data_IF_142242214434
#
_entry.id   IF_142242214434
#
_cell.length_a   1.000
_cell.length_b   1.000
_cell.length_c   1.000
_cell.angle_alpha   90.00
_cell.angle_beta   90.00
_cell.angle_gamma   90.00
#
_symmetry.space_group_name_H-M   'P 1'
#
loop_
_entity.id
_entity.type
_entity.pdbx_description
1 polymer ?
#
# COMPACT_ATOMS: atom_id res chain seq x y z
N UNK A 1 20.84 -4.86 24.35
CA UNK A 1 21.15 -4.77 23.11
C UNK A 1 19.73 -5.30 22.45
N UNK A 2 19.47 -4.68 21.27
CA UNK A 2 17.84 -5.09 20.59
C UNK A 2 18.02 -6.41 20.07
N UNK A 3 17.15 -6.77 20.40
CA UNK A 3 16.75 -8.39 19.64
C UNK A 3 16.59 -8.45 18.24
N UNK A 4 16.53 -7.34 17.59
CA UNK A 4 16.30 -6.99 16.42
C UNK A 4 17.82 -6.81 15.15
N UNK A 5 18.02 -8.03 14.64
CA UNK A 5 19.40 -7.64 13.89
C UNK A 5 18.74 -6.92 12.63
N UNK A 6 19.54 -5.55 12.19
CA UNK A 6 19.70 -5.19 10.99
C UNK A 6 20.47 -5.47 9.47
N UNK A 7 19.98 -6.19 8.53
CA UNK A 7 20.73 -6.49 7.51
C UNK A 7 20.63 -5.95 6.37
N UNK A 8 21.75 -5.01 5.22
CA UNK A 8 21.59 -4.63 4.30
C UNK A 8 20.97 -5.87 2.96
N UNK A 9 20.07 -6.42 2.20
CA UNK A 9 20.15 -6.93 1.57
C UNK A 9 20.10 -6.69 0.16
N UNK A 10 20.41 -5.20 -0.78
CA UNK A 10 20.65 -5.24 -1.90
C UNK A 10 21.59 -3.84 -2.31
N UNK A 11 22.19 -4.29 -3.19
CA UNK A 11 23.45 -2.98 -2.70
C UNK A 11 23.42 -2.16 -4.59
N UNK A 12 24.06 -1.05 -4.66
CA UNK A 12 24.01 0.17 -5.56
C UNK A 12 24.89 -1.25 -7.08
N UNK A 13 26.13 -1.60 -6.51
CA UNK A 13 26.88 -2.20 -7.42
C UNK A 13 27.71 -1.44 -8.53
N UNK A 14 28.47 -1.65 -9.19
CA UNK A 14 29.05 -0.56 -9.54
C UNK A 14 28.14 0.61 -10.79
N UNK A 15 26.99 -0.12 -11.25
CA UNK A 15 26.41 0.49 -11.71
C UNK A 15 25.15 1.71 -11.53
N UNK A 16 25.42 1.55 -9.88
CA UNK A 16 24.57 2.72 -8.93
C UNK A 16 22.92 2.23 -9.24
N UNK A 17 22.76 1.00 -8.95
CA UNK A 17 21.12 0.70 -9.14
C UNK A 17 20.33 0.76 -7.67
N UNK A 18 19.49 1.21 -7.99
CA UNK A 18 18.25 1.01 -6.66
C UNK A 18 17.37 0.72 -6.56
N UNK A 19 17.37 0.06 -5.25
CA UNK A 19 16.44 -1.09 -5.15
C UNK A 19 14.91 -0.55 -3.95
N UNK A 20 13.94 -1.29 -4.33
CA UNK A 20 13.14 -0.55 -3.50
C UNK A 20 11.60 -1.91 -3.64
N UNK A 21 11.20 -2.25 -2.61
CA UNK A 21 9.89 -3.07 -1.97
C UNK A 21 8.81 -2.56 -2.70
N UNK A 22 7.40 -2.84 -2.85
CA UNK A 22 6.34 -1.98 -2.94
C UNK A 22 5.77 -1.47 -1.84
N UNK A 23 4.66 -1.28 -2.02
CA UNK A 23 4.08 -0.37 -0.68
C UNK A 23 4.18 -1.34 0.19
N UNK A 24 4.11 -0.75 1.87
CA UNK A 24 4.18 -1.59 3.01
C UNK A 24 2.98 -2.32 3.49
N UNK A 25 1.56 -2.50 2.70
CA UNK A 25 0.48 -2.98 3.28
C UNK A 25 -0.08 -4.33 2.21
N UNK A 26 1.03 -4.35 1.38
CA UNK A 26 0.84 -5.41 0.53
C UNK A 26 1.74 -6.81 0.39
N UNK A 27 1.30 -7.98 0.36
CA UNK A 27 2.29 -9.39 1.06
C UNK A 27 3.70 -9.14 -0.02
N UNK A 28 4.68 -8.14 0.31
CA UNK A 28 6.30 -8.69 -0.40
C UNK A 28 6.82 -9.43 -0.07
N UNK A 29 6.73 -9.99 1.00
CA UNK A 29 7.38 -11.63 1.21
C UNK A 29 6.53 -13.26 0.66
N UNK A 30 7.15 -13.72 0.51
CA UNK A 30 6.97 -15.56 0.24
C UNK A 30 6.28 -15.69 1.41
N UNK A 31 5.40 -16.57 1.43
CA UNK A 31 4.80 -17.67 2.23
C UNK A 31 5.80 -18.14 3.64
N UNK A 32 7.20 -18.02 2.89
CA UNK A 32 8.48 -19.31 3.81
C UNK A 32 9.20 -17.40 4.96
N UNK A 33 8.85 -16.06 4.22
CA UNK A 33 9.64 -15.36 4.63
C UNK A 33 11.07 -14.81 4.08
N UNK A 34 11.41 -16.17 3.07
CA UNK A 34 12.35 -16.07 2.72
C UNK A 34 13.29 -15.17 1.55
N UNK A 35 12.18 -14.83 0.57
CA UNK A 35 12.01 -14.37 -0.78
C UNK A 35 11.21 -13.07 -1.00
N UNK A 36 11.66 -12.01 -1.22
CA UNK A 36 10.83 -10.48 -1.32
C UNK A 36 11.21 -10.20 -2.61
N UNK A 37 9.76 -9.80 -3.11
CA UNK A 37 9.85 -9.26 -5.06
C UNK A 37 10.10 -7.68 -4.33
N UNK A 38 10.91 -7.49 -4.88
CA UNK A 38 11.18 -6.04 -5.27
C UNK A 38 11.27 -5.89 -6.58
N UNK A 39 11.73 -4.37 -6.56
CA UNK A 39 12.23 -3.74 -7.94
C UNK A 39 12.83 -2.43 -8.08
N UNK A 40 13.81 -2.85 -9.29
CA UNK A 40 15.27 -1.84 -9.23
C UNK A 40 14.56 -0.88 -10.34
N UNK A 41 15.62 0.40 -9.86
CA UNK A 41 15.60 1.86 -10.91
C UNK A 41 16.75 2.19 -11.18
N UNK A 42 16.81 2.94 -12.16
CA UNK A 42 17.66 3.14 -13.21
C UNK A 42 18.54 4.42 -13.25
N UNK A 43 17.41 5.19 -12.35
CA UNK A 43 17.68 6.89 -11.96
C UNK A 43 16.85 7.35 -10.70
N UNK A 44 17.20 8.34 -10.42
CA UNK A 44 16.51 9.50 -9.51
C UNK A 44 16.03 10.69 -9.81
N UNK A 45 15.33 11.57 -8.91
CA UNK A 45 14.86 12.38 -8.78
C UNK A 45 14.32 13.21 -9.76
N UNK A 46 13.33 12.73 -10.67
CA UNK A 46 12.00 13.05 -11.65
C UNK A 46 11.30 11.59 -11.52
N UNK A 47 10.16 12.74 -12.68
CA UNK A 47 8.68 11.55 -12.27
C UNK A 47 8.81 10.23 -13.42
N UNK A 48 8.73 9.78 -13.44
CA UNK A 48 8.28 8.34 -14.42
C UNK A 48 7.60 8.79 -15.47
N UNK A 49 8.15 8.69 -16.68
CA UNK A 49 7.34 8.13 -17.90
C UNK A 49 6.81 7.49 -18.25
N UNK A 50 5.98 7.01 -19.45
CA UNK A 50 5.48 5.90 -20.01
C UNK A 50 6.48 4.99 -20.68
N UNK A 51 7.79 5.85 -20.65
CA UNK A 51 8.94 4.91 -21.06
C UNK A 51 9.75 4.48 -20.35
N UNK A 52 9.39 4.75 -19.03
CA UNK A 52 10.75 4.14 -17.91
C UNK A 52 9.95 2.90 -17.47
N UNK A 53 11.03 2.12 -17.60
CA UNK A 53 11.28 0.77 -17.39
C UNK A 53 12.16 0.39 -15.99
N UNK A 54 11.27 -0.43 -15.07
CA UNK A 54 12.15 -0.81 -14.03
C UNK A 54 12.05 -2.54 -14.25
N UNK A 55 12.98 -3.40 -13.36
CA UNK A 55 13.30 -4.70 -13.43
C UNK A 55 12.70 -4.78 -11.85
N UNK A 56 11.70 -6.21 -12.35
CA UNK A 56 11.07 -6.70 -10.81
C UNK A 56 12.04 -7.85 -11.17
N UNK A 57 12.77 -8.13 -9.72
CA UNK A 57 12.97 -9.21 -8.90
C UNK A 57 12.93 -10.18 -8.00
N UNK A 58 13.63 -10.91 -7.44
CA UNK A 58 13.33 -11.67 -6.27
C UNK A 58 14.39 -11.50 -5.19
N UNK A 59 14.44 -11.47 -4.30
CA UNK A 59 15.65 -11.37 -3.47
C UNK A 59 15.80 -12.12 -2.08
N UNK A 60 16.61 -13.25 -1.76
CA UNK A 60 16.79 -13.62 -1.07
C UNK A 60 17.15 -13.35 0.39
N UNK A 61 16.75 -13.18 1.16
CA UNK A 61 16.85 -13.26 2.87
C UNK A 61 17.58 -13.25 3.41
N UNK A 62 18.26 -14.68 2.80
CA UNK A 62 19.65 -15.46 3.80
C UNK A 62 20.60 -14.89 2.85
N UNK A 63 20.51 -14.52 1.48
CA UNK A 63 21.74 -14.28 0.47
C UNK A 63 21.59 -12.57 0.00
N UNK A 64 22.54 -11.86 1.48
CA UNK A 64 22.37 -10.27 0.69
C UNK A 64 23.42 -10.47 -0.70
N UNK A 65 22.36 -9.19 -1.70
CA UNK A 65 22.70 -8.97 -2.99
C UNK A 65 22.58 -9.81 -4.17
N UNK A 66 21.54 -10.95 -3.63
CA UNK A 66 21.01 -11.94 -4.55
C UNK A 66 19.82 -11.11 -5.00
N UNK A 67 19.43 -11.75 -6.58
CA UNK A 67 18.96 -10.72 -7.43
C UNK A 67 18.44 -11.66 -8.59
N UNK A 68 17.27 -12.58 -8.28
CA UNK A 68 16.88 -12.93 -9.48
C UNK A 68 15.90 -12.34 -10.55
N UNK A 69 16.31 -11.97 -11.37
CA UNK A 69 15.53 -10.62 -12.37
C UNK A 69 14.42 -11.98 -12.73
N UNK A 70 13.05 -11.71 -13.11
CA UNK A 70 12.02 -12.12 -13.23
C UNK A 70 11.16 -11.70 -14.25
N UNK A 71 11.12 -10.31 -14.63
CA UNK A 71 10.75 -9.45 -15.71
C UNK A 71 11.13 -7.95 -15.64
N UNK A 72 10.33 -7.33 -16.18
CA UNK A 72 10.16 -5.49 -16.28
C UNK A 72 8.65 -4.92 -16.14
N UNK A 73 8.53 -3.84 -15.91
CA UNK A 73 7.38 -2.87 -16.25
C UNK A 73 7.67 -1.67 -16.25
N UNK A 74 6.76 -0.99 -16.74
CA UNK A 74 6.72 0.73 -17.03
C UNK A 74 5.50 1.21 -16.44
N UNK A 75 4.44 0.62 -16.02
CA UNK A 75 3.52 0.66 -15.12
C UNK A 75 4.08 0.66 -13.68
N UNK A 76 4.58 1.72 -13.45
CA UNK A 76 5.12 2.23 -11.49
C UNK A 76 4.74 3.38 -10.81
N UNK A 77 4.89 3.32 -9.63
CA UNK A 77 5.15 5.05 -9.26
C UNK A 77 5.99 5.07 -7.84
N UNK A 78 6.82 6.18 -7.76
CA UNK A 78 7.31 6.17 -6.66
C UNK A 78 7.38 5.83 -5.36
N UNK A 79 5.88 6.00 -4.85
CA UNK A 79 5.33 5.51 -3.68
C UNK A 79 4.75 4.19 -4.05
N UNK A 80 4.45 3.69 -4.52
CA UNK A 80 3.58 2.24 -4.80
C UNK A 80 4.51 1.47 -5.45
N UNK A 81 5.51 1.28 -5.99
CA UNK A 81 6.26 0.94 -7.26
C UNK A 81 4.69 0.50 -8.08
N UNK A 82 5.33 -1.15 -8.61
CA UNK A 82 4.17 -1.75 -9.42
C UNK A 82 3.56 -2.58 -8.86
N UNK A 83 3.29 -2.20 -7.16
CA UNK A 83 2.65 -2.92 -6.31
C UNK A 83 2.81 -4.07 -6.72
N UNK A 84 4.24 -4.85 -6.79
CA UNK A 84 4.82 -5.80 -7.04
C UNK A 84 4.45 -6.99 -5.68
N UNK A 85 3.73 -8.41 -5.40
CA UNK A 85 3.47 -8.96 -4.45
C UNK A 85 3.16 -10.23 -4.58
N UNK A 86 3.12 -11.01 -3.62
CA UNK A 86 3.14 -12.07 -3.95
C UNK A 86 1.91 -12.88 -3.52
N UNK A 87 1.17 -14.07 -4.39
CA UNK A 87 -0.09 -14.61 -4.38
C UNK A 87 -0.30 -15.71 -3.47
N UNK A 88 -1.11 -15.51 -2.58
CA UNK A 88 -1.07 -16.79 -1.26
C UNK A 88 -1.27 -18.30 -2.37
N UNK A 89 -1.41 -19.24 -1.50
CA UNK A 89 -1.18 -20.52 -2.11
C UNK A 89 0.15 -21.05 -3.15
N UNK A 90 0.84 -19.79 -3.05
CA UNK A 90 2.27 -20.04 -4.23
C UNK A 90 2.03 -20.89 -5.49
N UNK A 91 2.92 -21.01 -5.94
CA UNK A 91 4.70 -20.51 -5.71
C UNK A 91 4.34 -19.12 -6.73
N UNK A 92 3.30 -18.54 -7.03
CA UNK A 92 2.68 -17.53 -8.02
C UNK A 92 2.86 -15.94 -7.27
N UNK A 93 3.32 -14.73 -8.61
CA UNK A 93 3.36 -13.37 -7.58
C UNK A 93 2.98 -12.91 -9.14
N UNK A 94 2.28 -11.42 -8.33
CA UNK A 94 1.88 -10.16 -9.64
C UNK A 94 2.49 -9.05 -9.53
N UNK A 95 2.77 -8.37 -10.49
CA UNK A 95 2.90 -6.88 -10.65
C UNK A 95 2.35 -6.32 -11.09
N UNK A 96 1.89 -5.01 -11.74
CA UNK A 96 1.38 -4.42 -12.71
C UNK A 96 2.35 -4.11 -13.70
N UNK A 97 2.12 -3.93 -15.00
CA UNK A 97 2.53 -3.55 -16.28
C UNK A 97 1.99 -2.73 -17.10
N UNK A 98 2.69 -2.36 -18.45
CA UNK A 98 1.79 -1.63 -19.54
C UNK A 98 2.04 -2.76 -20.93
N UNK A 99 0.60 -2.37 -21.23
CA UNK A 99 0.88 -3.05 -23.10
C UNK A 99 -0.29 -2.45 -23.22
N UNK A 100 0.42 -1.72 -25.05
CA UNK A 100 -0.85 -1.40 -26.20
C UNK A 100 -1.67 0.13 -25.32
N UNK A 101 -0.50 0.53 -24.33
CA UNK A 101 -1.05 1.61 -23.88
C UNK A 101 -2.46 1.68 -23.02
N UNK A 102 -2.54 0.63 -22.17
CA UNK A 102 -3.33 -0.08 -21.61
C UNK A 102 -2.25 -0.53 -19.82
N UNK A 103 -2.76 -0.25 -18.72
CA UNK A 103 -2.38 -0.77 -17.25
C UNK A 103 -2.78 -2.64 -17.50
N UNK A 104 -2.00 -2.76 -17.07
CA UNK A 104 -1.88 -4.72 -17.54
C UNK A 104 -1.66 -4.99 -15.94
N UNK A 105 -1.65 -6.35 -15.30
CA UNK A 105 -0.92 -6.87 -14.20
C UNK A 105 -0.68 -8.41 -14.91
N UNK A 106 0.80 -8.57 -14.31
CA UNK A 106 1.70 -10.14 -15.07
C UNK A 106 1.78 -10.99 -14.10
N UNK A 107 1.04 -12.23 -13.70
CA UNK A 107 1.07 -13.00 -12.87
C UNK A 107 2.38 -13.62 -13.34
N UNK A 108 3.47 -14.29 -12.28
CA UNK A 108 4.77 -15.59 -12.78
C UNK A 108 4.60 -16.27 -11.79
N UNK A 109 4.78 -17.40 -12.78
CA UNK A 109 4.82 -19.02 -11.64
C UNK A 109 6.18 -19.00 -11.90
N UNK A 110 6.25 -18.93 -10.27
CA UNK A 110 8.27 -19.36 -10.05
C UNK A 110 8.55 -20.78 -10.36
N UNK A 111 8.11 -21.47 -10.32
CA UNK A 111 8.58 -23.15 -10.78
C UNK A 111 8.86 -23.18 -12.17
N UNK A 112 7.47 -22.56 -13.20
CA UNK A 112 7.18 -22.72 -14.38
C UNK A 112 7.67 -21.69 -15.33
N UNK A 113 8.45 -20.48 -14.52
CA UNK A 113 8.74 -19.46 -14.90
C UNK A 113 7.87 -19.20 -16.17
N UNK A 114 6.33 -19.30 -16.19
CA UNK A 114 5.19 -18.92 -17.07
C UNK A 114 5.44 -17.65 -16.68
N UNK A 115 4.86 -16.68 -17.14
CA UNK A 115 4.10 -15.14 -17.43
C UNK A 115 2.48 -15.31 -17.97
N UNK A 116 1.49 -14.65 -17.25
CA UNK A 116 -0.09 -14.90 -17.06
C UNK A 116 0.11 -13.26 -17.60
N UNK A 117 -0.78 -12.76 -18.38
CA UNK A 117 -1.56 -11.47 -18.30
C UNK A 117 -2.94 -11.27 -17.56
N UNK A 118 -3.14 -10.14 -16.61
CA UNK A 118 -4.20 -9.67 -16.61
C UNK A 118 -5.14 -8.73 -17.15
N UNK A 119 -6.22 -8.47 -17.60
CA UNK A 119 -6.42 -7.18 -18.67
C UNK A 119 -6.78 -6.32 -17.34
N UNK A 120 -6.47 -6.06 -16.67
CA UNK A 120 -6.48 -4.66 -15.67
C UNK A 120 -5.55 -4.62 -14.61
N UNK A 121 -4.86 -3.81 -13.73
CA UNK A 121 -3.29 -3.58 -13.24
C UNK A 121 -4.60 -3.89 -11.94
N UNK A 122 -3.49 -4.69 -10.91
CA UNK A 122 -4.09 -4.89 -9.72
C UNK A 122 -3.90 -4.32 -8.86
N UNK A 123 -4.73 -3.85 -7.61
CA UNK A 123 -4.02 -2.82 -6.62
C UNK A 123 -4.21 -3.99 -5.32
N UNK A 124 -4.85 -5.10 -4.96
CA UNK A 124 -5.10 -6.10 -4.36
C UNK A 124 -5.35 -7.16 -4.36
N UNK A 125 -5.06 -8.21 -3.98
CA UNK A 125 -5.53 -9.53 -4.06
C UNK A 125 -5.86 -10.26 -3.07
N UNK A 126 -6.96 -11.27 -3.07
CA UNK A 126 -7.30 -12.01 -1.76
C UNK A 126 -6.80 -13.12 -1.32
N UNK A 127 -6.86 -12.89 -0.15
CA UNK A 127 -5.87 -14.02 0.88
C UNK A 127 -6.05 -15.56 0.43
N UNK A 128 -6.79 -16.04 -0.20
CA UNK A 128 -6.76 -17.09 -0.86
C UNK A 128 -6.36 -17.15 -2.13
N UNK A 129 -5.83 -16.26 -2.96
CA UNK A 129 -5.13 -16.10 -4.10
C UNK A 129 -5.91 -16.42 -5.11
N UNK A 130 -7.24 -16.00 -5.08
CA UNK A 130 -8.38 -15.99 -6.32
C UNK A 130 -8.97 -15.52 -6.99
N UNK A 131 -9.22 -13.95 -6.27
CA UNK A 131 -9.73 -12.70 -6.94
C UNK A 131 -8.46 -11.48 -6.41
N UNK A 132 -8.59 -11.05 -8.03
CA UNK A 132 -8.00 -9.67 -8.03
C UNK A 132 -9.03 -8.49 -8.16
N UNK A 133 -8.49 -7.21 -7.14
CA UNK A 133 -9.08 -5.73 -7.19
C UNK A 133 -8.37 -4.84 -7.90
N UNK A 134 -8.98 -4.22 -8.84
CA UNK A 134 -8.22 -3.22 -9.59
C UNK A 134 -9.07 -1.95 -9.48
N UNK A 135 -8.80 -0.38 -9.39
CA UNK A 135 -8.54 0.91 -9.76
C UNK A 135 -7.93 1.42 -10.85
N UNK A 136 -8.98 2.48 -11.67
CA UNK A 136 -7.65 3.18 -12.70
C UNK A 136 -6.69 4.11 -12.03
N UNK A 137 -5.42 3.39 -12.58
CA UNK A 137 -4.15 3.63 -12.35
C UNK A 137 -4.06 4.77 -12.97
N UNK A 138 -4.97 5.06 -14.05
CA UNK A 138 -4.30 6.30 -15.22
C UNK A 138 -5.27 7.68 -14.25
N UNK A 139 -6.42 7.01 -13.95
CA UNK A 139 -6.88 8.49 -13.60
C UNK A 139 -6.13 8.85 -11.85
N UNK A 140 -5.94 7.87 -11.32
CA UNK A 140 -5.21 8.24 -10.10
C UNK A 140 -3.97 8.61 -10.73
N UNK A 141 -2.98 8.42 -11.41
CA UNK A 141 -2.18 9.37 -11.91
C UNK A 141 -1.92 11.03 -12.28
N UNK A 142 -3.30 11.20 -12.52
CA UNK A 142 -3.84 12.35 -13.09
C UNK A 142 -4.25 12.99 -12.27
N UNK A 143 -4.71 12.97 -11.10
CA UNK A 143 -5.66 13.43 -9.99
C UNK A 143 -4.25 13.33 -8.50
N UNK A 144 -3.32 12.46 -8.28
CA UNK A 144 -2.42 12.01 -7.70
C UNK A 144 -1.31 11.77 -8.13
N UNK A 145 -0.26 12.40 -8.85
CA UNK A 145 0.84 11.97 -9.50
C UNK A 145 1.87 11.61 -8.02
N UNK A 146 2.47 10.55 -8.13
CA UNK A 146 2.97 9.63 -7.37
C UNK A 146 2.59 8.73 -7.14
N UNK A 147 1.46 8.39 -6.97
CA UNK A 147 0.28 6.89 -6.72
C UNK A 147 0.19 6.39 -8.03
N UNK A 148 -0.22 6.74 -8.54
CA UNK A 148 -0.85 6.04 -10.25
C UNK A 148 0.61 6.10 -11.09
N UNK A 149 0.14 5.13 -12.11
CA UNK A 149 0.99 5.22 -13.26
C UNK A 149 0.81 5.93 -14.50
N UNK A 150 1.98 6.27 -14.84
CA UNK A 150 2.31 7.33 -16.22
C UNK A 150 1.90 6.16 -17.56
N UNK A 151 1.26 6.51 -18.56
CA UNK A 151 0.56 6.15 -19.35
C UNK A 151 -1.18 5.27 -19.53
N UNK A 152 -1.28 4.35 -20.40
CA UNK A 152 -2.88 3.68 -19.38
C UNK A 152 -4.11 4.22 -20.64
N UNK A 153 -3.71 5.78 -21.41
CA UNK A 153 -4.96 6.07 -22.18
C UNK A 153 -6.05 6.41 -21.49
N UNK A 154 -6.47 5.83 -20.24
CA UNK A 154 -7.88 6.25 -19.91
C UNK A 154 -8.06 6.90 -18.83
N UNK A 155 -7.26 8.12 -18.34
CA UNK A 155 -7.62 8.87 -17.15
C UNK A 155 -8.73 9.53 -16.93
N UNK A 156 -9.92 9.24 -17.83
CA UNK A 156 -11.21 10.29 -17.81
C UNK A 156 -11.43 11.21 -16.89
N UNK A 157 -10.75 11.90 -16.84
CA UNK A 157 -10.77 13.18 -15.37
C UNK A 157 -11.69 14.04 -15.89
N UNK A 158 -12.45 14.52 -17.25
CA UNK A 158 -13.40 14.89 -17.88
C UNK A 158 -14.46 14.79 -16.56
N UNK A 159 -14.78 13.41 -16.61
CA UNK A 159 -15.86 12.93 -16.01
C UNK A 159 -15.20 13.32 -14.73
N UNK A 160 -16.33 13.88 -13.76
CA UNK A 160 -15.90 14.07 -12.60
C UNK A 160 -16.39 13.07 -11.20
N UNK A 161 -16.99 11.79 -11.42
CA UNK A 161 -17.67 10.69 -10.82
C UNK A 161 -18.33 9.89 -11.63
N UNK A 162 -17.34 8.97 -12.60
CA UNK A 162 -17.71 8.17 -13.40
C UNK A 162 -19.26 7.30 -13.08
N UNK A 163 -19.80 6.83 -13.29
CA UNK A 163 -20.66 6.06 -13.36
C UNK A 163 -19.81 4.01 -13.70
N UNK A 164 -19.39 3.81 -14.48
CA UNK A 164 -18.80 2.83 -15.15
C UNK A 164 -17.34 2.64 -15.38
N UNK A 165 -16.78 3.87 -14.00
CA UNK A 165 -15.14 3.33 -13.96
C UNK A 165 -15.60 3.65 -12.28
N UNK A 166 -14.59 2.63 -11.30
CA UNK A 166 -14.45 2.68 -9.93
C UNK A 166 -13.44 1.37 -9.65
N UNK A 167 -14.09 0.72 -8.81
CA UNK A 167 -13.63 -0.65 -8.04
C UNK A 167 -13.69 -1.95 -8.85
N UNK A 168 -13.02 -2.65 -9.67
CA UNK A 168 -12.81 -3.62 -10.22
C UNK A 168 -12.81 -4.71 -9.50
N UNK A 169 -13.40 -5.85 -9.98
CA UNK A 169 -13.03 -7.32 -9.22
C UNK A 169 -13.13 -8.36 -10.44
N UNK A 170 -11.74 -9.01 -10.46
CA UNK A 170 -11.63 -9.99 -11.17
C UNK A 170 -11.04 -11.68 -10.89
N UNK A 171 -11.31 -12.75 -11.30
CA UNK A 171 -11.12 -13.86 -11.18
C UNK A 171 -9.38 -14.32 -11.72
N UNK A 172 -8.49 -14.72 -10.80
CA UNK A 172 -6.78 -14.92 -11.46
C UNK A 172 -6.65 -15.91 -12.61
N UNK A 173 -7.52 -16.60 -12.44
CA UNK A 173 -7.37 -17.94 -13.32
C UNK A 173 -8.47 -17.83 -14.60
N UNK A 174 -9.70 -16.98 -14.51
CA UNK A 174 -10.42 -16.38 -15.35
C UNK A 174 -10.54 -15.23 -15.36
N UNK A 175 -9.80 -13.96 -16.11
CA UNK A 175 -10.09 -13.08 -15.89
C UNK A 175 -11.22 -12.21 -16.42
N UNK A 176 -12.23 -12.21 -16.16
CA UNK A 176 -13.31 -11.32 -16.58
C UNK A 176 -13.96 -10.17 -15.30
N UNK A 177 -13.08 -9.06 -15.69
CA UNK A 177 -13.23 -7.58 -15.00
C UNK A 177 -14.62 -7.38 -14.93
N UNK A 178 -15.59 -7.31 -13.34
CA UNK A 178 -16.78 -6.72 -12.85
C UNK A 178 -16.40 -5.46 -12.45
N UNK A 179 -17.05 -4.37 -12.82
CA UNK A 179 -17.09 -3.31 -11.32
C UNK A 179 -18.01 -3.30 -10.75
N UNK A 180 -17.94 -3.46 -9.18
CA UNK A 180 -18.49 -3.77 -8.32
C UNK A 180 -18.81 -2.50 -7.33
N UNK A 181 -17.67 -1.20 -7.64
CA UNK A 181 -18.25 -0.22 -6.94
C UNK A 181 -18.08 1.00 -7.79
N UNK A 182 -18.90 1.90 -8.74
CA UNK A 182 -18.75 3.11 -9.23
C UNK A 182 -18.04 4.08 -8.46
N UNK A 183 -17.25 5.18 -9.26
CA UNK A 183 -16.85 6.35 -8.40
C UNK A 183 -18.17 6.83 -8.23
N UNK A 184 -19.24 7.01 -8.70
CA UNK A 184 -20.53 8.11 -8.56
C UNK A 184 -21.25 7.35 -7.45
N UNK A 185 -21.55 6.13 -7.79
CA UNK A 185 -22.36 5.30 -5.97
C UNK A 185 -21.65 5.60 -5.17
N UNK A 186 -20.39 5.73 -4.92
CA UNK A 186 -19.67 6.02 -3.60
C UNK A 186 -19.64 7.06 -3.06
N UNK A 187 -19.53 8.30 -4.30
CA UNK A 187 -19.87 9.53 -3.92
C UNK A 187 -21.02 10.22 -3.57
N UNK A 188 -22.44 9.35 -4.19
CA UNK A 188 -23.57 9.64 -3.72
C UNK A 188 -23.96 9.11 -2.09
N UNK A 189 -23.06 7.54 -1.95
CA UNK A 189 -23.46 7.02 -0.57
C UNK A 189 -22.47 8.38 0.38
N UNK A 190 -21.42 8.81 -0.13
CA UNK A 190 -20.83 9.54 0.73
C UNK A 190 -21.73 10.76 1.30
N UNK A 191 -21.68 11.38 0.23
CA UNK A 191 -23.02 13.06 0.19
C UNK A 191 -23.78 12.73 1.16
N UNK A 192 -24.75 11.77 1.26
CA UNK A 192 -25.86 11.62 2.35
C UNK A 192 -25.11 10.78 3.77
N UNK A 193 -23.82 10.50 4.10
CA UNK A 193 -23.58 10.13 5.48
C UNK A 193 -22.08 11.26 5.36
N UNK A 194 -22.10 12.22 5.12
CA UNK A 194 -20.78 12.92 5.84
C UNK A 194 -22.14 14.10 6.61
N UNK A 195 -21.17 14.87 7.09
CA UNK A 195 -21.58 15.95 7.74
C UNK A 195 -22.06 17.11 6.89
N UNK A 196 -23.20 18.11 7.66
CA UNK A 196 -23.70 19.18 7.02
C UNK A 196 -22.57 20.30 6.91
N UNK A 197 -21.46 20.39 7.03
CA UNK A 197 -20.26 21.63 6.52
C UNK A 197 -19.67 20.68 5.35
N UNK A 198 -19.36 19.74 5.30
CA UNK A 198 -18.25 19.08 4.56
C UNK A 198 -19.71 18.90 3.15
N UNK A 199 -20.66 18.61 3.14
CA UNK A 199 -21.75 18.17 2.31
C UNK A 199 -21.93 19.84 1.74
N UNK A 200 -22.37 20.54 2.08
CA UNK A 200 -21.94 22.03 1.66
C UNK A 200 -20.80 22.35 0.95
N UNK A 201 -19.91 22.10 1.14
CA UNK A 201 -18.49 22.15 0.69
C UNK A 201 -18.42 21.39 -1.14
N UNK A 202 -18.70 20.15 -0.89
CA UNK A 202 -19.26 19.05 -1.71
C UNK A 202 -20.20 19.47 -2.81
N UNK A 203 -20.86 20.77 -2.47
CA UNK A 203 -21.90 20.95 -3.53
C UNK A 203 -21.67 22.81 -4.38
N UNK A 204 -20.85 23.14 -3.36
CA UNK A 204 -20.23 24.49 -4.19
C UNK A 204 -18.70 24.41 -4.94
N UNK A 205 -18.46 23.29 -4.62
CA UNK A 205 -16.79 23.01 -5.40
C UNK A 205 -17.06 21.74 -7.03
N UNK A 206 -16.28 21.93 -7.67
CA UNK A 206 -16.18 21.21 -9.11
C UNK A 206 -15.20 20.51 -8.48
N UNK A 207 -15.64 19.02 -7.81
CA UNK A 207 -14.54 18.08 -7.52
C UNK A 207 -14.24 16.55 -8.25
N UNK A 208 -13.00 16.59 -8.61
CA UNK A 208 -12.97 15.33 -9.37
C UNK A 208 -12.93 14.64 -8.44
N UNK A 209 -13.17 13.18 -8.71
CA UNK A 209 -13.20 11.82 -7.54
C UNK A 209 -12.60 10.70 -7.78
N UNK A 210 -11.67 10.04 -7.14
CA UNK A 210 -10.90 8.58 -7.55
C UNK A 210 -10.93 7.85 -6.03
N UNK A 211 -10.76 6.77 -6.77
CA UNK A 211 -10.52 5.89 -5.38
C UNK A 211 -8.32 6.22 -5.65
N UNK A 212 -8.42 5.42 -3.79
CA UNK A 212 -6.51 4.83 -3.59
C UNK A 212 -6.99 3.79 -2.34
N UNK A 213 -5.82 3.42 -2.25
CA UNK A 213 -5.32 2.32 -0.77
C UNK A 213 -6.33 1.72 -0.86
N UNK A 214 -6.80 0.42 -1.97
CA UNK A 214 -8.35 -0.06 -1.63
C UNK A 214 -6.83 -1.54 -1.07
N UNK A 215 -7.48 -2.17 -0.02
CA UNK A 215 -7.12 -3.37 0.92
C UNK A 215 -8.31 -4.38 1.65
N UNK A 216 -8.07 -5.37 1.37
CA UNK A 216 -9.06 -6.41 1.95
C UNK A 216 -9.20 -7.04 2.94
N UNK A 217 -9.96 -7.34 3.42
CA UNK A 217 -10.33 -7.58 5.22
C UNK A 217 -9.41 -9.10 5.48
N UNK A 218 -9.04 -9.31 6.30
CA UNK A 218 -8.89 -10.46 6.88
C UNK A 218 -9.33 -11.15 6.51
N UNK A 219 -10.44 -12.00 6.57
CA UNK A 219 -11.37 -12.74 6.08
C UNK A 219 -11.65 -12.93 4.53
N UNK A 220 -11.57 -11.63 3.50
CA UNK A 220 -11.74 -11.28 1.97
C UNK A 220 -13.09 -11.04 2.18
N UNK A 221 -14.07 -10.67 3.02
CA UNK A 221 -15.42 -10.39 2.71
C UNK A 221 -15.53 -9.15 2.45
N UNK A 222 -14.48 -8.35 2.97
CA UNK A 222 -14.36 -6.99 2.90
C UNK A 222 -13.56 -5.87 2.01
N UNK A 223 -13.41 -5.00 2.00
CA UNK A 223 -12.14 -4.33 1.31
C UNK A 223 -12.37 -2.64 1.87
N UNK A 224 -11.84 -2.32 2.67
CA UNK A 224 -11.38 -0.63 2.43
C UNK A 224 -11.39 0.04 1.34
N UNK A 225 -11.43 1.24 0.86
CA UNK A 225 -10.64 1.93 0.23
C UNK A 225 -11.06 3.24 0.81
N UNK A 226 -9.70 4.24 0.02
CA UNK A 226 -10.38 5.65 0.03
C UNK A 226 -10.99 6.70 -0.81
N UNK A 227 -11.76 6.92 -0.58
CA UNK A 227 -12.57 8.25 -2.35
C UNK A 227 -12.30 9.25 -1.94
N UNK A 228 -11.30 9.78 -2.46
CA UNK A 228 -10.69 10.99 -2.76
C UNK A 228 -10.96 12.25 -3.78
N UNK A 229 -11.04 13.29 -3.72
CA UNK A 229 -11.11 14.04 -4.34
C UNK A 229 -10.51 15.67 -4.26
N UNK A 230 -10.44 16.73 -5.59
CA UNK A 230 -10.01 18.16 -5.63
C UNK A 230 -10.43 18.60 -6.73
N UNK A 231 -10.19 19.70 -6.63
CA UNK A 231 -10.03 20.79 -7.98
C UNK A 231 -8.81 20.25 -8.80
N UNK A 232 -9.12 20.66 -10.02
CA UNK A 232 -7.74 20.52 -11.02
C UNK A 232 -6.99 21.44 -10.80
N UNK A 233 -7.02 22.64 -10.65
CA UNK A 233 -6.76 23.42 -10.64
C UNK A 233 -6.31 24.22 -8.98
N UNK A 234 -6.74 23.15 -8.08
CA UNK A 234 -7.04 23.58 -6.58
C UNK A 234 -5.70 23.27 -5.65
N UNK A 235 -5.69 23.46 -4.95
CA UNK A 235 -4.50 23.16 -3.84
C UNK A 235 -4.57 21.93 -3.55
N UNK A 236 -3.51 21.25 -2.94
CA UNK A 236 -3.97 19.85 -2.52
C UNK A 236 -3.93 20.10 -0.78
N UNK A 237 -4.57 18.83 -0.86
CA UNK A 237 -5.18 18.93 0.95
C UNK A 237 -5.21 17.98 1.72
N UNK A 238 -4.54 17.26 2.24
CA UNK A 238 -4.83 15.86 3.14
C UNK A 238 -6.04 15.34 3.43
N UNK A 239 -6.99 16.79 4.00
CA UNK A 239 -8.31 16.87 3.90
C UNK A 239 -9.69 16.39 3.54
N UNK A 240 -8.83 16.05 2.16
CA UNK A 240 -10.04 15.87 0.71
C UNK A 240 -10.25 14.38 0.43
N UNK A 241 -10.51 13.59 1.67
CA UNK A 241 -11.35 12.37 1.46
C UNK A 241 -12.32 11.64 2.48
N UNK A 242 -12.58 10.36 2.27
CA UNK A 242 -13.01 9.87 3.37
C UNK A 242 -12.46 8.28 3.16
N UNK A 243 -12.27 7.51 4.15
CA UNK A 243 -12.46 6.12 3.81
C UNK A 243 -14.20 5.21 3.99
N UNK A 244 -14.16 4.64 2.41
CA UNK A 244 -15.46 3.70 2.70
C UNK A 244 -14.91 1.83 2.89
N UNK A 245 -15.98 1.53 3.58
CA UNK A 245 -15.54 0.02 3.48
C UNK A 245 -17.02 -0.42 2.70
N UNK A 246 -16.68 -1.92 2.16
CA UNK A 246 -17.73 -2.34 1.06
C UNK A 246 -17.65 -4.02 1.51
N UNK A 247 -19.00 -4.67 1.40
CA UNK A 247 -18.52 -6.14 1.00
C UNK A 247 -17.75 -6.15 -0.61
N UNK A 248 -16.79 -7.64 -0.77
CA UNK A 248 -16.02 -7.56 -1.99
C UNK A 248 -17.27 -8.09 -3.42
N UNK A 249 -18.45 -7.83 -2.97
CA UNK A 249 -19.69 -7.93 -3.87
C UNK A 249 -19.68 -6.43 -4.31
N UNK A 250 -19.87 -5.42 -3.94
CA UNK A 250 -20.14 -3.81 -3.88
C UNK A 250 -21.12 -3.54 -2.98
N UNK A 251 -21.68 -4.49 -2.06
CA UNK A 251 -23.07 -4.38 -0.94
C UNK A 251 -22.40 -3.73 0.07
N UNK A 252 -23.39 -3.38 0.64
CA UNK A 252 -23.09 -2.55 2.50
C UNK A 252 -21.99 -1.52 2.33
N UNK A 253 -22.14 -0.72 1.51
CA UNK A 253 -20.69 0.40 1.72
C UNK A 253 -21.45 1.29 2.89
N UNK A 254 -20.36 1.62 3.60
CA UNK A 254 -20.46 2.02 4.77
C UNK A 254 -19.03 3.16 4.97
N UNK A 255 -19.31 4.29 5.98
CA UNK A 255 -18.53 5.56 5.66
C UNK A 255 -17.34 5.03 7.32
N UNK A 256 -16.37 5.00 6.97
CA UNK A 256 -15.36 4.80 8.25
C UNK A 256 -15.11 5.99 8.85
N UNK A 257 -14.26 6.60 8.29
CA UNK A 257 -13.68 7.94 8.66
C UNK A 257 -13.62 9.45 8.11
N UNK A 258 -13.47 10.29 7.75
CA UNK A 258 -13.38 11.53 7.14
C UNK A 258 -11.37 11.30 7.34
N UNK A 259 -10.76 12.10 6.26
CA UNK A 259 -9.37 12.67 6.56
C UNK A 259 -8.62 10.97 6.78
N UNK A 260 -8.62 10.47 6.85
CA UNK A 260 -7.89 9.15 7.44
C UNK A 260 -6.58 9.38 6.40
N UNK A 261 -5.67 8.39 7.57
CA UNK A 261 -4.41 8.09 6.40
C UNK A 261 -3.64 7.07 7.11
N UNK A 262 -2.92 6.13 6.03
CA UNK A 262 -2.91 4.75 6.47
C UNK A 262 -3.57 3.91 7.12
N UNK A 263 -4.40 3.77 6.70
CA UNK A 263 -5.97 2.64 7.27
C UNK A 263 -5.21 1.37 6.84
N UNK A 264 -5.80 0.57 7.65
CA UNK A 264 -5.38 -0.87 7.56
C UNK A 264 -6.23 -1.95 8.31
N UNK A 265 -6.16 -2.39 8.38
CA UNK A 265 -7.60 -4.18 8.88
C UNK A 265 -6.69 -4.55 9.77
N UNK A 266 -7.35 -4.65 10.85
CA UNK A 266 -6.33 -5.38 11.96
C UNK A 266 -7.13 -6.15 12.15
N UNK A 267 -8.44 -6.63 12.19
CA UNK A 267 -9.50 -7.86 12.54
C UNK A 267 -10.21 -8.19 11.16
N UNK A 268 -11.15 -8.53 11.16
CA UNK A 268 -11.97 -8.70 9.68
C UNK A 268 -13.58 -7.59 10.14
N UNK A 269 -13.51 -7.01 11.87
CA UNK A 269 -14.61 -5.75 12.02
C UNK A 269 -13.29 -4.58 12.34
N UNK A 270 -12.19 -4.74 12.66
CA UNK A 270 -11.68 -3.66 13.18
C UNK A 270 -10.62 -3.03 12.31
N UNK A 271 -10.48 -1.69 11.70
CA UNK A 271 -9.28 -0.79 11.50
C UNK A 271 -8.59 -0.14 12.17
N UNK A 272 -7.54 0.29 11.85
CA UNK A 272 -6.52 1.22 12.83
C UNK A 272 -5.99 2.24 11.44
N UNK A 273 -5.98 3.64 12.03
CA UNK A 273 -5.63 4.43 10.55
C UNK A 273 -4.88 5.93 11.44
N UNK A 274 -4.75 6.73 10.73
CA UNK A 274 -4.08 8.06 11.24
C UNK A 274 -5.48 9.18 10.89
N UNK A 275 -5.56 9.45 11.93
CA UNK A 275 -6.28 10.96 11.79
C UNK A 275 -6.26 12.14 12.77
N UNK A 276 -6.95 12.79 12.54
CA UNK A 276 -6.74 14.29 13.42
C UNK A 276 -5.29 13.71 15.11
N UNK A 277 -4.34 14.06 14.21
CA UNK A 277 -2.82 13.82 14.87
C UNK A 277 -2.57 12.42 15.75
N UNK A 278 -3.10 11.60 15.72
CA UNK A 278 -3.15 10.01 16.46
C UNK A 278 -3.70 9.23 15.06
N UNK A 279 -3.13 8.23 15.93
CA UNK A 279 -3.94 6.67 15.17
C UNK A 279 -4.70 6.37 16.03
N UNK A 280 -6.09 6.14 15.57
CA UNK A 280 -7.44 5.08 15.78
C UNK A 280 -7.88 4.19 15.69
N UNK A 281 -8.23 3.93 16.50
CA UNK A 281 -9.06 1.90 15.76
C UNK A 281 -10.59 2.28 15.69
N UNK A 282 -10.79 1.66 14.79
CA UNK A 282 -12.52 1.79 14.37
C UNK A 282 -13.05 0.52 14.31
N UNK A 283 -14.20 0.40 14.76
CA UNK A 283 -15.34 -0.16 14.40
C UNK A 283 -15.94 -0.46 12.91
N UNK A 284 -15.61 -1.34 11.98
CA UNK A 284 -16.82 -1.20 11.13
C UNK A 284 -18.52 -1.34 10.92
N UNK A 285 -18.51 -0.47 11.59
CA UNK A 285 -20.14 -0.64 11.82
C UNK A 285 -21.36 0.09 10.64
N UNK A 286 -22.07 -0.29 10.53
CA UNK A 286 -23.24 0.23 9.25
C UNK A 286 -24.18 1.32 10.17
N UNK A 287 -24.46 2.82 9.85
CA UNK A 287 -23.99 2.99 8.32
C UNK A 287 -22.64 4.11 8.55
N UNK A 288 -21.74 4.17 9.37
CA UNK A 288 -20.66 4.58 10.22
C UNK A 288 -19.85 3.98 10.96
N UNK A 289 -18.66 3.80 10.77
CA UNK A 289 -18.13 3.22 11.85
C UNK A 289 -17.81 4.26 12.81
N UNK A 290 -17.08 3.18 14.61
CA UNK A 290 -17.33 3.61 15.98
C UNK A 290 -16.04 3.61 15.73
N UNK A 291 -15.54 4.91 16.54
CA UNK A 291 -14.11 5.05 17.36
C UNK A 291 -14.19 3.80 18.37
N UNK A 292 -13.13 3.28 19.06
CA UNK A 292 -12.86 1.90 20.13
C UNK A 292 -11.91 2.69 20.76
N UNK A 293 -11.17 3.31 20.25
CA UNK A 293 -9.35 3.34 20.85
C UNK A 293 -9.10 4.38 20.36
N UNK A 294 -7.41 5.26 21.32
CA UNK A 294 -6.27 5.38 20.55
C UNK A 294 -5.19 4.73 20.50
N UNK A 295 -4.17 4.66 19.40
CA UNK A 295 -3.68 3.78 19.56
C UNK A 295 -2.00 4.86 19.98
N UNK A 296 -1.18 4.51 21.16
CA UNK A 296 0.24 5.29 21.73
C UNK A 296 -0.26 6.63 21.54
N UNK A 297 -0.93 7.56 22.00
CA UNK A 297 -1.12 8.99 21.11
C UNK A 297 -0.16 9.89 21.86
N UNK A 298 0.15 9.47 23.39
CA UNK A 298 1.85 9.96 23.56
C UNK A 298 3.00 9.69 22.30
N UNK A 299 3.11 8.88 22.00
CA UNK A 299 4.49 8.34 21.04
C UNK A 299 3.93 8.75 19.97
N UNK A 300 2.63 8.71 19.41
CA UNK A 300 3.05 8.80 17.57
C UNK A 300 1.79 10.12 17.62
N UNK A 301 2.66 10.91 17.13
CA UNK A 301 2.62 12.49 16.64
C UNK A 301 2.51 12.75 15.15
N UNK A 302 2.96 11.97 14.43
CA UNK A 302 2.83 12.33 13.03
C UNK A 302 2.25 11.19 12.40
N UNK A 303 1.97 11.73 11.07
CA UNK A 303 1.21 10.78 9.74
C UNK A 303 2.35 9.30 9.12
N UNK A 304 2.11 8.80 10.86
CA UNK A 304 3.87 7.23 10.45
C UNK A 304 2.85 6.32 9.48
N UNK A 305 3.68 5.62 8.82
CA UNK A 305 3.47 4.09 8.48
C UNK A 305 3.48 3.11 9.50
N UNK A 306 2.56 2.30 10.00
CA UNK A 306 2.09 1.28 10.79
C UNK A 306 1.99 0.02 10.13
N UNK A 307 2.03 -0.73 10.91
CA UNK A 307 2.10 -2.52 11.08
C UNK A 307 2.00 -2.98 12.12
N UNK A 308 0.69 -4.06 12.43
CA UNK A 308 1.03 -4.97 13.23
C UNK A 308 1.71 -5.85 12.96
N UNK A 309 2.75 -7.21 13.87
CA UNK A 309 3.28 -7.66 13.48
C UNK A 309 2.97 -8.96 13.58
N UNK A 310 1.85 -9.42 14.65
CA UNK A 310 1.37 -10.89 14.84
C UNK A 310 -0.51 -10.37 14.83
N UNK A 311 -1.06 -11.49 14.90
CA UNK A 311 -2.51 -11.48 14.03
C UNK A 311 -3.30 -10.98 15.29
N UNK A 312 -2.64 -10.68 16.88
CA UNK A 312 -4.03 -10.09 17.67
C UNK A 312 -3.53 -8.98 17.61
N UNK A 313 -2.58 -8.31 17.21
CA UNK A 313 -1.95 -7.20 16.93
C UNK A 313 -1.58 -5.98 18.07
N UNK A 314 -0.89 -7.15 19.19
CA UNK A 314 -0.40 -6.57 20.05
C UNK A 314 1.17 -6.09 20.39
N UNK A 315 1.94 -6.38 18.96
CA UNK A 315 2.92 -6.00 18.74
C UNK A 315 3.04 -5.00 17.31
N UNK A 316 3.37 -3.60 17.37
CA UNK A 316 3.42 -2.75 15.77
C UNK A 316 4.89 -2.04 15.49
N UNK A 317 5.11 -2.17 14.51
CA UNK A 317 6.25 -1.67 13.71
C UNK A 317 6.01 -0.42 12.99
N UNK A 318 6.08 0.75 13.09
CA UNK A 318 6.30 1.82 12.46
C UNK A 318 7.33 3.05 12.49
N UNK A 319 7.55 3.64 11.38
CA UNK A 319 8.62 4.74 10.99
C UNK A 319 7.99 6.16 11.73
N UNK A 320 8.87 6.81 11.51
CA UNK A 320 8.90 8.40 11.56
C UNK A 320 9.42 9.31 10.31
N UNK A 321 8.03 8.94 9.35
CA UNK A 321 8.53 9.50 7.96
C UNK A 321 8.55 11.39 7.90
N UNK A 322 8.83 11.91 6.48
CA UNK A 322 9.03 13.29 6.19
C UNK A 322 10.22 13.55 7.19
N UNK A 323 11.25 13.09 7.27
CA UNK A 323 12.35 13.55 7.63
C UNK A 323 13.61 13.03 7.11
N UNK A 324 14.33 13.58 7.22
CA UNK A 324 15.71 12.81 6.39
C UNK A 324 16.70 12.13 7.30
N UNK A 325 16.33 11.64 9.26
CA UNK A 325 16.58 11.10 9.78
C UNK A 325 15.44 10.43 10.19
N UNK A 326 15.06 8.91 9.71
CA UNK A 326 13.77 8.29 10.06
C UNK A 326 14.40 7.37 11.20
N UNK A 327 13.74 7.40 11.77
CA UNK A 327 13.93 6.04 13.03
C UNK A 327 13.05 4.85 12.73
N UNK A 328 13.05 3.42 13.49
CA UNK A 328 12.21 2.65 13.25
C UNK A 328 12.06 1.96 14.66
N UNK A 329 10.50 1.99 14.91
CA UNK A 329 10.14 1.71 16.14
C UNK A 329 9.24 0.52 16.40
N UNK A 330 9.45 -0.62 17.17
CA UNK A 330 8.60 -1.57 17.84
C UNK A 330 8.06 -0.64 19.11
N UNK A 331 6.67 -1.18 18.97
CA UNK A 331 5.81 -0.62 20.31
C UNK A 331 4.88 -2.07 20.65
N UNK A 332 4.87 -2.76 21.96
CA UNK A 332 4.37 -3.35 22.70
C UNK A 332 2.99 -2.90 23.38
N UNK A 333 1.39 -2.71 22.08
CA UNK A 333 0.56 -2.34 22.91
C UNK A 333 0.11 -2.10 24.66
N UNK A 334 -0.07 -3.49 25.11
CA UNK A 334 -0.42 -3.63 26.17
C UNK A 334 -0.25 -3.06 27.44
N UNK A 335 1.81 -2.84 27.74
CA UNK A 335 2.96 -2.28 28.25
C UNK A 335 2.42 -0.76 27.89
N UNK A 336 2.69 -0.22 26.14
CA UNK A 336 3.38 0.93 25.85
C UNK A 336 4.61 1.02 25.83
N UNK A 337 4.81 -0.02 25.96
CA UNK A 337 6.81 0.08 25.83
C UNK A 337 7.51 0.07 24.52
N UNK A 338 8.31 0.62 23.95
CA UNK A 338 8.37 1.02 22.89
C UNK A 338 10.23 0.98 22.53
N UNK A 339 10.82 0.69 21.51
CA UNK A 339 12.03 -0.22 21.22
C UNK A 339 12.44 0.52 20.07
N UNK A 340 13.51 1.58 19.71
CA UNK A 340 14.25 2.28 18.41
C UNK A 340 14.98 1.02 17.91
N UNK A 341 14.49 -0.03 17.15
CA UNK A 341 15.41 -0.99 16.29
C UNK A 341 16.17 -0.34 15.50
N UNK A 342 15.51 0.53 14.72
CA UNK A 342 16.71 1.10 13.16
C UNK A 342 16.65 2.90 13.52
N UNK A 343 17.74 3.04 12.78
CA UNK A 343 17.90 4.44 12.37
C UNK A 343 18.42 4.78 10.97
N UNK A 344 18.03 5.52 10.05
CA UNK A 344 18.34 5.93 8.79
C UNK A 344 18.46 7.31 8.56
N UNK A 345 19.70 7.67 7.88
CA UNK A 345 20.07 8.89 7.63
C UNK A 345 20.17 8.84 6.21
N UNK A 346 20.09 10.55 5.72
CA UNK A 346 19.97 10.93 4.35
C UNK A 346 18.88 10.40 3.34
N UNK A 347 17.22 10.38 4.14
CA UNK A 347 16.44 10.55 3.27
C UNK A 347 16.11 11.92 3.04
N UNK A 348 16.91 12.50 1.80
CA UNK A 348 16.43 13.89 1.36
C UNK A 348 16.34 13.51 -0.13
N UNK A 349 15.18 14.28 -0.67
CA UNK A 349 14.24 15.26 0.10
C UNK A 349 13.60 14.51 1.26
N UNK A 350 13.21 15.39 2.53
CA UNK A 350 12.61 14.64 3.20
C UNK A 350 11.04 14.50 3.10
N UNK A 351 10.46 15.53 1.96
CA UNK A 351 9.18 15.43 1.52
C UNK A 351 8.38 15.52 0.41
N UNK A 352 7.65 15.66 -0.43
CA UNK A 352 6.92 15.80 -1.73
C UNK A 352 7.12 14.02 -2.13
N UNK A 353 6.92 14.13 -3.67
CA UNK A 353 6.98 12.89 -4.49
C UNK A 353 8.49 11.73 -4.58
N UNK A 354 9.45 12.09 -4.60
CA UNK A 354 10.47 11.29 -4.29
C UNK A 354 11.07 11.01 -3.42
N UNK A 355 10.23 11.28 -2.04
CA UNK A 355 10.51 11.07 -0.45
C UNK A 355 10.91 9.71 -0.48
N UNK A 356 11.76 9.07 0.60
CA UNK A 356 11.74 7.56 0.55
C UNK A 356 11.82 7.91 2.02
N UNK A 357 10.02 7.05 2.52
CA UNK A 357 9.45 6.37 3.36
C UNK A 357 10.15 4.99 3.64
N UNK A 358 10.29 4.41 5.11
CA UNK A 358 11.02 3.36 5.15
C UNK A 358 10.03 2.33 4.96
N UNK A 359 8.30 2.69 4.91
CA UNK A 359 7.64 1.68 4.66
C UNK A 359 7.69 0.72 5.06
N UNK A 360 8.06 0.01 6.44
CA UNK A 360 8.25 -1.40 7.15
C UNK A 360 6.92 -2.27 6.69
N UNK A 361 7.37 -3.10 6.02
CA UNK A 361 6.61 -4.19 6.10
C UNK A 361 7.14 -5.68 6.37
N UNK A 362 6.41 -6.34 7.77
CA UNK A 362 6.40 -7.26 8.65
C UNK A 362 6.11 -8.69 7.42
N UNK A 363 6.63 -9.70 7.42
CA UNK A 363 6.30 -10.91 6.74
C UNK A 363 4.91 -11.46 8.04
N UNK A 364 4.65 -12.72 7.17
CA UNK A 364 3.20 -12.72 7.84
C UNK A 364 3.46 -13.57 9.32
N UNK A 365 4.87 -14.20 9.97
CA UNK A 365 5.33 -14.80 10.97
C UNK A 365 5.55 -13.24 12.15
N UNK A 366 5.57 -12.43 11.67
CA UNK A 366 5.81 -11.14 12.56
C UNK A 366 7.39 -10.67 12.59
N UNK A 367 7.85 -12.32 12.48
CA UNK A 367 9.87 -12.24 12.68
C UNK A 367 10.88 -11.45 11.61
N UNK A 368 10.61 -10.79 10.70
CA UNK A 368 10.78 -10.48 9.54
C UNK A 368 10.26 -9.18 9.41
N UNK A 369 10.89 -8.08 9.14
CA UNK A 369 10.57 -6.56 8.81
C UNK A 369 11.48 -6.01 7.78
N UNK A 370 10.86 -6.19 5.97
CA UNK A 370 11.92 -5.53 4.79
C UNK A 370 11.32 -3.64 5.41
N UNK A 371 12.47 -2.81 5.24
CA UNK A 371 12.72 -1.10 4.82
C UNK A 371 13.21 -1.05 3.78
N UNK A 372 12.85 0.06 2.76
CA UNK A 372 13.12 0.85 1.92
C UNK A 372 13.99 1.88 2.74
N UNK A 373 15.31 1.87 2.44
CA UNK A 373 16.14 3.11 2.65
C UNK A 373 16.65 3.94 1.96
N UNK A 374 17.17 5.37 1.85
CA UNK A 374 18.50 5.93 1.40
C UNK A 374 19.55 6.31 1.88
N UNK A 375 20.13 5.91 3.10
CA UNK A 375 21.13 5.36 3.88
C UNK A 375 22.46 4.86 2.89
N UNK A 376 22.36 4.24 2.59
CA UNK A 376 23.70 4.14 1.31
C UNK A 376 23.87 5.01 0.56
N UNK A 377 23.10 5.97 0.41
CA UNK A 377 22.95 6.87 -0.64
C UNK A 377 22.30 7.32 -2.04
N UNK A 378 21.13 6.33 -1.90
CA UNK A 378 19.99 5.39 -2.40
C UNK A 378 19.34 4.18 -2.25
N UNK A 379 18.03 4.33 -2.81
CA UNK A 379 17.26 3.19 -2.22
C UNK A 379 17.90 1.77 -2.31
N UNK A 380 17.81 0.87 -1.00
CA UNK A 380 18.02 -0.20 -0.80
C UNK A 380 17.19 -0.97 0.27
N UNK A 381 17.64 -1.98 0.03
CA UNK A 381 16.38 -2.81 1.02
C UNK A 381 17.43 -3.27 1.97
N UNK A 382 16.38 -3.34 3.39
CA UNK A 382 17.37 -3.73 4.84
C UNK A 382 16.56 -4.57 5.21
N UNK A 383 16.99 -5.58 5.51
CA UNK A 383 16.20 -6.71 6.88
C UNK A 383 15.84 -6.33 7.93
N UNK A 384 14.84 -6.23 8.78
CA UNK A 384 15.14 -6.90 10.58
C UNK A 384 14.89 -8.31 10.71
N UNK A 385 15.79 -8.94 11.12
CA UNK A 385 15.44 -10.46 11.56
C UNK A 385 15.49 -10.28 13.36
N UNK A 386 14.20 -10.82 13.74
CA UNK A 386 14.11 -11.46 15.19
C UNK A 386 14.96 -12.57 15.65
N UNK A 387 15.79 -12.42 16.89
CA UNK A 387 16.61 -12.96 17.51
C UNK A 387 16.15 -13.27 18.66
N UNK A 388 15.07 -13.27 19.26
CA UNK A 388 14.77 -13.14 20.44
C UNK A 388 14.25 -14.70 20.06
N UNK A 389 13.35 -15.12 21.19
CA UNK A 389 12.44 -16.31 21.47
C UNK A 389 11.42 -16.34 20.62
N UNK A 390 10.66 -16.63 20.22
CA UNK A 390 9.84 -16.79 19.23
C UNK A 390 8.78 -16.03 19.72
N UNK A 391 8.15 -15.45 18.82
CA UNK A 391 6.52 -14.94 19.33
C UNK A 391 6.07 -15.78 19.61
N UNK A 392 4.58 -15.98 20.92
CA UNK A 392 4.18 -16.43 21.41
C UNK A 392 3.16 -16.68 20.59
N UNK A 393 2.82 -18.50 20.03
CA UNK A 393 2.45 -18.89 19.62
C UNK A 393 0.77 -18.32 19.48
N UNK A 394 0.34 -17.51 18.89
CA UNK A 394 -0.88 -16.94 19.41
C UNK A 394 -1.75 -17.87 18.64
N UNK A 395 -2.01 -19.12 18.90
CA UNK A 395 -2.79 -20.47 18.12
C UNK A 395 -3.75 -19.73 17.55
N UNK A 396 -4.16 -20.44 16.20
CA UNK A 396 -5.12 -20.24 15.10
C UNK A 396 -6.67 -19.88 15.57
#
# INVERSE_FOLDING_TARGET
>A
MTQWRCTQLSFAGQSGHAHTHSYYDIPVFDETGRAIVAHRLFFSGRKPTSDDRIEIGIVNTDEPGSWDQIGTSSAWSWQQGPLAQWIAGGPRLIWNDAEENRHVARIFNRETRSIKTLPMPVYSVDREGRHAFSINMARLNTVRPGYGYPGGGDARVDEARPGDDGIWRMALDDPSPKLILSVSQAVDFMRRNIGWRLRLKQFRHRYVYWFNHLKLSPDGKRFTVKLRWRELDGARNDRMGVSLTCNTDGTDLRLLATATSHVIWKTSDVLYFWSEGAVREYEDRSPRGTERALLAPDLIDANVHIRHLDPNAQTYVFDTPYREKIDLFILDRATGNHERIGRFEGHTPERGEFRCDLHPCPNARGDRIVVTSMMSGMRQLYLFSWNGAPFPDHGS
#
